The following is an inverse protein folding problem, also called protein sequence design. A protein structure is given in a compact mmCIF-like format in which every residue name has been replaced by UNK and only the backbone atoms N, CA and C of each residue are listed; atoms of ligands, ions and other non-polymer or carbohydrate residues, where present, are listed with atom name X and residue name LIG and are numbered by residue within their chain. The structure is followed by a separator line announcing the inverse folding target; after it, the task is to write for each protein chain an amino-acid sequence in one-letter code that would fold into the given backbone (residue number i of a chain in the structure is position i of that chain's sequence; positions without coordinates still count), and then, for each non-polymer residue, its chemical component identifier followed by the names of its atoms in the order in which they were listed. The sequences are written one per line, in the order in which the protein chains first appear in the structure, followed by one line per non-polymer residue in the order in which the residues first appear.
data_IF_751967673050
#
_entry.id   IF_751967673050
#
_cell.length_a   1.000
_cell.length_b   1.000
_cell.length_c   1.000
_cell.angle_alpha   90.00
_cell.angle_beta   90.00
_cell.angle_gamma   90.00
#
_symmetry.space_group_name_H-M   'P 1'
#
loop_
_entity.id
_entity.type
_entity.pdbx_description
1 polymer ?
#
# COMPACT_ATOMS: atom_id res chain seq x y z
N UNK A 1 9.38 0.35 -49.90
CA UNK A 1 9.28 -0.48 -49.34
C UNK A 1 10.23 -0.56 -47.95
N UNK A 2 10.08 -0.05 -47.15
CA UNK A 2 10.68 -0.11 -45.87
C UNK A 2 9.77 -0.40 -44.89
N UNK A 3 9.03 -1.60 -44.35
CA UNK A 3 8.26 -2.09 -43.27
C UNK A 3 9.15 -1.67 -41.52
N UNK A 4 9.46 -0.54 -41.36
CA UNK A 4 9.45 -0.25 -40.34
C UNK A 4 8.78 -1.61 -39.02
N UNK A 5 9.24 -2.57 -38.59
CA UNK A 5 8.65 -3.59 -37.70
C UNK A 5 8.90 -2.66 -36.64
N UNK A 6 8.03 -2.22 -35.80
CA UNK A 6 7.63 -1.02 -34.45
C UNK A 6 7.91 -2.87 -33.46
N UNK A 7 9.05 -3.13 -32.67
CA UNK A 7 9.18 -4.15 -31.78
C UNK A 7 8.18 -3.86 -30.69
N UNK A 8 6.98 -4.27 -30.61
CA UNK A 8 6.41 -4.56 -29.55
C UNK A 8 6.81 -5.43 -28.26
N UNK A 9 8.10 -4.80 -27.39
CA UNK A 9 8.03 -5.11 -26.28
C UNK A 9 6.92 -6.24 -25.43
N UNK A 10 7.03 -6.95 -24.83
CA UNK A 10 6.25 -7.94 -24.44
C UNK A 10 5.80 -6.82 -23.28
N UNK A 11 4.36 -6.39 -22.96
CA UNK A 11 3.59 -5.85 -22.31
C UNK A 11 4.06 -6.65 -20.53
N UNK A 12 4.47 -6.02 -19.90
CA UNK A 12 5.35 -6.46 -18.51
C UNK A 12 3.94 -6.77 -18.01
N UNK A 13 3.68 -8.05 -17.66
CA UNK A 13 2.09 -8.72 -16.85
C UNK A 13 2.07 -7.36 -15.58
N UNK A 14 0.97 -6.81 -15.71
CA UNK A 14 0.75 -5.71 -14.61
C UNK A 14 0.72 -6.72 -13.33
N UNK A 15 0.37 -7.67 -13.33
CA UNK A 15 0.06 -8.49 -11.79
C UNK A 15 1.53 -8.67 -11.04
N UNK A 16 1.52 -8.19 -9.96
CA UNK A 16 2.38 -7.73 -8.93
C UNK A 16 3.03 -9.16 -8.26
N UNK A 17 1.81 -10.22 -8.37
CA UNK A 17 2.06 -11.65 -7.73
C UNK A 17 3.22 -12.58 -8.35
N UNK A 18 3.79 -12.46 -9.40
CA UNK A 18 4.75 -12.82 -9.99
C UNK A 18 6.52 -12.11 -9.18
N UNK A 19 5.99 -10.98 -8.55
CA UNK A 19 7.02 -10.53 -7.96
C UNK A 19 7.67 -10.59 -6.58
N UNK A 20 8.33 -10.61 -5.55
CA UNK A 20 8.66 -10.93 -5.02
C UNK A 20 8.17 -10.76 -3.14
N UNK A 21 7.32 -9.05 -3.46
CA UNK A 21 6.59 -8.57 -2.07
C UNK A 21 5.63 -8.10 -2.66
N UNK A 22 4.59 -8.63 -3.10
CA UNK A 22 3.39 -8.47 -3.99
C UNK A 22 2.54 -7.28 -3.09
N UNK A 23 1.92 -7.61 -1.74
CA UNK A 23 1.49 -7.21 -0.96
C UNK A 23 1.87 -5.74 -0.59
N UNK A 24 3.58 -5.44 -0.84
CA UNK A 24 4.31 -3.91 -1.08
C UNK A 24 3.81 -3.19 -1.93
N UNK A 25 4.09 -3.91 -3.27
CA UNK A 25 4.26 -3.72 -4.24
C UNK A 25 2.51 -3.00 -4.97
N UNK A 26 1.43 -3.77 -4.48
CA UNK A 26 -0.01 -3.41 -4.60
C UNK A 26 -0.04 -1.65 -4.07
N UNK A 27 0.72 -1.32 -2.79
CA UNK A 27 0.53 -0.17 -2.23
C UNK A 27 0.50 0.93 -3.22
N UNK A 28 1.79 1.01 -4.42
CA UNK A 28 2.44 1.50 -5.24
C UNK A 28 1.61 1.70 -6.08
N UNK A 29 0.80 0.46 -6.68
CA UNK A 29 0.31 0.32 -8.25
C UNK A 29 -0.74 1.60 -8.15
N UNK A 30 -1.20 1.95 -9.76
CA UNK A 30 -1.53 2.64 -10.28
C UNK A 30 -3.08 2.27 -10.82
N UNK A 31 -3.16 0.65 -11.06
CA UNK A 31 -4.15 0.06 -11.08
C UNK A 31 -5.41 0.41 -10.53
N UNK A 32 -6.93 0.63 -10.66
CA UNK A 32 -7.93 0.68 -10.31
C UNK A 32 -8.33 0.34 -8.40
N UNK A 33 -8.56 0.68 -7.32
CA UNK A 33 -8.58 -0.44 -5.85
C UNK A 33 -9.18 -1.55 -6.29
N UNK A 34 -10.44 -1.98 -7.17
CA UNK A 34 -10.64 -3.24 -7.71
C UNK A 34 -10.18 -4.03 -7.91
N UNK A 35 -8.82 -3.78 -8.56
CA UNK A 35 -7.81 -4.46 -9.59
C UNK A 35 -6.53 -4.94 -8.64
N UNK A 36 -6.38 -3.79 -8.15
CA UNK A 36 -5.31 -4.10 -6.51
C UNK A 36 -6.17 -4.84 -5.65
N UNK A 37 -7.17 -4.82 -5.09
CA UNK A 37 -8.02 -5.54 -4.38
C UNK A 37 -8.06 -6.86 -4.73
N UNK A 38 -7.89 -7.33 -5.67
CA UNK A 38 -8.40 -8.65 -6.87
C UNK A 38 -6.98 -9.50 -6.54
N UNK A 39 -5.99 -8.58 -6.85
CA UNK A 39 -4.62 -8.98 -6.54
C UNK A 39 -3.65 -9.40 -5.25
N UNK A 40 -4.50 -8.59 -4.80
CA UNK A 40 -4.04 -8.52 -3.28
C UNK A 40 -4.77 -10.08 -1.98
N UNK A 41 -5.95 -10.45 -2.92
CA UNK A 41 -6.85 -11.34 -2.67
C UNK A 41 -5.81 -12.37 -2.95
N UNK A 42 -5.78 -12.59 -4.43
CA UNK A 42 -5.16 -13.69 -4.77
C UNK A 42 -3.43 -14.00 -4.40
N UNK A 43 -3.06 -12.79 -3.64
CA UNK A 43 -1.64 -13.10 -2.80
C UNK A 43 -2.06 -13.60 -1.39
N UNK A 44 -3.11 -13.38 -0.78
CA UNK A 44 -3.30 -13.70 0.58
C UNK A 44 -3.83 -14.98 0.38
N UNK A 45 -4.77 -15.10 -0.58
CA UNK A 45 -5.15 -17.08 -1.11
C UNK A 45 -3.63 -17.58 -1.44
N UNK A 46 -2.98 -17.06 -1.53
CA UNK A 46 -1.33 -17.80 -2.14
C UNK A 46 -0.24 -18.06 -0.99
N UNK A 47 -1.10 -17.73 0.28
CA UNK A 47 -0.36 -17.73 1.44
C UNK A 47 0.90 -16.81 1.75
N UNK A 48 0.34 -15.66 0.94
CA UNK A 48 1.39 -14.32 1.11
C UNK A 48 1.33 -13.49 2.31
N UNK A 49 2.33 -13.58 3.39
CA UNK A 49 2.28 -13.13 4.61
C UNK A 49 1.65 -11.56 4.35
N UNK A 50 0.80 -10.97 5.20
CA UNK A 50 0.39 -9.53 4.98
C UNK A 50 1.12 -9.05 5.91
N UNK A 51 1.74 -9.34 6.74
CA UNK A 51 2.34 -8.83 8.35
C UNK A 51 3.81 -8.78 7.27
N UNK A 52 4.30 -9.28 6.04
CA UNK A 52 6.15 -9.57 5.55
C UNK A 52 6.70 -8.36 5.96
N UNK A 53 7.95 -8.51 6.43
CA UNK A 53 8.60 -7.24 6.62
C UNK A 53 9.77 -7.13 5.54
N UNK A 54 9.63 -5.97 4.32
CA UNK A 54 10.72 -5.18 3.48
C UNK A 54 11.88 -5.42 4.36
N UNK A 55 13.17 -6.21 4.37
CA UNK A 55 14.52 -6.30 5.00
C UNK A 55 14.97 -5.80 3.89
N UNK A 56 14.84 -4.74 3.16
CA UNK A 56 15.85 -4.61 1.67
C UNK A 56 16.55 -3.53 3.19
N UNK A 57 18.08 -3.67 2.85
CA UNK A 57 19.16 -3.27 3.18
C UNK A 57 19.48 -1.24 3.02
N UNK A 58 19.06 -1.29 1.72
CA UNK A 58 19.28 0.30 1.46
C UNK A 58 17.85 0.65 1.48
N UNK A 59 17.41 1.54 2.63
CA UNK A 59 16.20 2.63 3.05
C UNK A 59 15.80 3.32 2.32
N UNK A 60 16.30 4.03 1.11
CA UNK A 60 15.53 4.68 0.12
C UNK A 60 14.86 3.42 -0.96
N UNK A 61 14.53 2.24 -0.87
CA UNK A 61 14.45 1.28 -1.51
C UNK A 61 13.15 0.41 -1.20
N UNK A 62 13.27 0.69 0.44
CA UNK A 62 12.60 -0.34 1.49
C UNK A 62 11.21 0.43 1.61
N UNK A 63 10.03 -0.99 1.16
CA UNK A 63 8.50 -0.55 1.44
C UNK A 63 7.93 -0.64 2.63
N UNK A 64 8.71 -0.89 3.81
CA UNK A 64 8.02 -1.42 5.15
C UNK A 64 7.38 -2.62 5.47
N UNK A 65 6.47 -2.63 5.92
CA UNK A 65 5.18 -3.74 5.56
C UNK A 65 3.98 -3.14 4.65
N UNK A 66 3.42 -4.25 4.12
CA UNK A 66 2.16 -4.05 3.20
C UNK A 66 1.18 -2.82 3.76
N UNK A 67 1.09 -2.64 4.88
CA UNK A 67 0.34 -1.40 5.79
C UNK A 67 0.83 -0.25 5.60
N UNK A 68 2.43 -0.15 5.74
CA UNK A 68 3.13 1.44 5.61
C UNK A 68 2.99 1.33 4.15
N UNK A 69 3.11 0.83 2.94
CA UNK A 69 2.83 0.69 1.46
C UNK A 69 1.55 1.40 1.22
N UNK A 70 0.44 0.44 2.18
CA UNK A 70 -0.84 1.76 2.02
C UNK A 70 -1.07 3.15 1.68
N UNK A 71 0.15 3.88 3.12
CA UNK A 71 0.20 4.89 3.35
C UNK A 71 0.84 6.03 2.32
N UNK A 72 1.81 5.20 2.32
CA UNK A 72 3.00 6.00 1.54
C UNK A 72 2.44 7.37 0.20
N UNK A 73 1.45 6.06 -0.21
CA UNK A 73 0.83 6.87 -1.61
C UNK A 73 -0.69 7.68 -1.59
N UNK A 74 -0.57 8.54 -0.80
CA UNK A 74 -1.92 9.35 -1.02
C UNK A 74 -2.12 10.30 -2.00
N UNK A 75 -2.57 9.80 -2.81
CA UNK A 75 -3.12 10.82 -4.11
C UNK A 75 -2.07 11.36 -4.98
N UNK A 76 -1.30 10.43 -6.09
CA UNK A 76 -0.23 11.20 -6.80
C UNK A 76 -1.07 11.15 -8.26
N UNK A 77 -0.87 12.34 -8.71
CA UNK A 77 -1.34 12.60 -10.81
C UNK A 77 -0.33 11.65 -11.18
N UNK A 78 -0.73 10.89 -11.79
CA UNK A 78 0.12 10.04 -13.35
C UNK A 78 0.06 10.88 -14.60
N UNK A 79 1.28 11.22 -14.45
CA UNK A 79 1.21 11.93 -15.95
C UNK A 79 1.58 11.61 -17.02
N UNK A 80 1.50 10.14 -17.34
CA UNK A 80 1.69 8.84 -18.06
C UNK A 80 0.24 8.51 -18.44
N UNK A 81 -0.66 7.97 -17.61
CA UNK A 81 -1.97 7.31 -17.92
C UNK A 81 -2.76 8.71 -17.43
N UNK A 82 -2.70 9.92 -17.14
CA UNK A 82 -3.71 10.93 -16.83
C UNK A 82 -4.59 10.70 -15.51
N UNK A 83 -4.65 9.84 -14.82
CA UNK A 83 -5.69 9.49 -13.77
C UNK A 83 -4.38 10.08 -12.42
N UNK A 84 -5.93 10.15 -11.18
CA UNK A 84 -5.44 11.22 -9.94
C UNK A 84 -5.72 9.80 -9.13
N UNK A 85 -5.03 9.01 -8.69
CA UNK A 85 -5.05 8.02 -7.22
C UNK A 85 -6.07 8.55 -6.43
N UNK A 86 -7.37 8.35 -6.06
CA UNK A 86 -8.10 9.10 -5.11
C UNK A 86 -7.66 8.12 -3.80
N UNK A 87 -7.07 9.09 -2.66
CA UNK A 87 -6.75 8.88 -1.26
C UNK A 87 -7.42 7.76 -0.83
N UNK A 88 -8.54 8.19 -0.78
CA UNK A 88 -9.94 6.94 -0.07
C UNK A 88 -10.00 5.41 -1.16
N UNK A 89 -9.36 5.34 -2.40
CA UNK A 89 -8.82 3.96 -2.52
C UNK A 89 -8.22 3.30 -2.07
N UNK A 90 -6.95 4.04 -1.73
CA UNK A 90 -5.77 2.99 -0.47
C UNK A 90 -6.64 3.09 0.56
N UNK A 91 -7.62 3.13 1.52
CA UNK A 91 -8.80 3.19 2.55
C UNK A 91 -9.06 1.65 2.37
N UNK A 92 -9.76 1.32 1.30
CA UNK A 92 -10.30 -0.04 1.31
C UNK A 92 -9.36 -0.83 0.84
N UNK A 93 -7.23 -0.59 0.50
CA UNK A 93 -6.82 -1.92 0.81
C UNK A 93 -6.01 -1.67 2.08
N UNK A 94 -6.13 -0.56 3.35
CA UNK A 94 -5.98 -0.80 4.54
C UNK A 94 -6.99 -1.26 5.27
N UNK A 95 -8.01 -1.13 4.97
CA UNK A 95 -8.73 -2.32 5.21
C UNK A 95 -8.70 -3.53 5.16
N UNK A 96 -8.73 -3.77 3.67
CA UNK A 96 -8.42 -5.25 3.25
C UNK A 96 -7.59 -5.98 4.09
N UNK A 97 -6.57 -5.10 4.51
CA UNK A 97 -4.92 -5.77 4.94
C UNK A 97 -5.08 -5.83 6.38
N UNK A 98 -5.65 -5.03 6.75
CA UNK A 98 -6.49 -5.14 8.49
C UNK A 98 -7.34 -6.21 8.80
N UNK A 99 -8.54 -6.28 7.91
CA UNK A 99 -9.07 -7.89 7.70
C UNK A 99 -8.70 -9.30 7.83
N UNK A 100 -7.40 -9.01 6.86
CA UNK A 100 -6.61 -10.51 6.66
C UNK A 100 -5.53 -10.51 7.77
N UNK A 101 -5.22 -9.74 8.91
CA UNK A 101 -4.19 -9.97 9.74
C UNK A 101 -3.42 -9.03 9.84
N UNK A 102 -3.16 -8.08 8.87
CA UNK A 102 -2.26 -7.19 9.55
C UNK A 102 -1.86 -6.56 10.98
N UNK A 103 -1.01 -6.19 11.01
CA UNK A 103 -0.91 -5.76 12.72
C UNK A 103 -0.38 -4.24 12.78
N UNK A 104 -0.73 -3.18 12.62
CA UNK A 104 -0.73 -2.15 12.89
C UNK A 104 0.40 -1.57 13.64
N UNK A 105 0.65 -2.31 14.75
CA UNK A 105 1.41 -2.23 15.87
C UNK A 105 2.96 -2.31 15.09
N UNK A 106 3.19 -3.04 14.46
CA UNK A 106 4.40 -3.83 13.95
C UNK A 106 5.50 -3.04 13.25
N UNK A 107 6.61 -2.90 13.95
CA UNK A 107 7.54 -1.60 13.20
C UNK A 107 8.29 -2.42 11.74
N UNK A 108 8.30 -1.15 10.69
CA UNK A 108 9.38 -1.57 9.95
C UNK A 108 10.58 -2.24 10.03
N UNK A 109 11.75 -2.20 9.31
CA UNK A 109 13.02 -2.80 9.50
C UNK A 109 13.99 -1.66 10.25
N UNK A 110 13.53 -0.10 10.07
CA UNK A 110 14.39 0.66 11.12
C UNK A 110 14.10 0.57 12.52
N UNK A 111 13.06 0.20 12.87
CA UNK A 111 12.62 -0.03 14.31
C UNK A 111 12.04 1.27 14.75
N UNK A 112 11.57 2.38 14.13
CA UNK A 112 11.07 3.70 14.28
C UNK A 112 9.70 4.01 14.21
N UNK A 113 8.97 3.67 13.19
CA UNK A 113 7.42 3.89 13.13
C UNK A 113 6.41 2.66 12.87
N UNK A 114 5.64 1.92 13.55
CA UNK A 114 4.89 1.12 13.30
C UNK A 114 3.20 1.91 12.74
N UNK A 115 2.83 1.33 11.36
CA UNK A 115 1.51 2.06 10.56
C UNK A 115 0.89 2.57 11.38
N UNK A 116 0.55 2.70 12.14
CA UNK A 116 -0.22 3.60 13.47
C UNK A 116 0.35 4.99 13.56
N UNK A 117 1.71 4.79 13.97
CA UNK A 117 2.23 5.76 15.02
C UNK A 117 2.69 6.90 13.17
N UNK A 118 2.70 6.05 11.98
CA UNK A 118 2.71 7.22 10.48
C UNK A 118 1.73 8.19 10.46
N UNK A 119 0.27 6.71 10.87
CA UNK A 119 -0.92 7.38 10.43
C UNK A 119 -1.00 8.69 11.32
N UNK A 120 -0.71 8.66 12.91
CA UNK A 120 -1.11 9.75 13.72
C UNK A 120 -0.28 10.69 13.52
N UNK A 121 1.08 10.49 12.98
CA UNK A 121 2.01 11.66 12.65
C UNK A 121 1.72 12.43 11.72
N UNK A 122 1.38 11.70 10.37
CA UNK A 122 0.89 12.15 9.26
C UNK A 122 -0.93 13.35 9.36
N UNK A 123 -1.80 12.70 10.49
CA UNK A 123 -2.88 13.25 11.15
C UNK A 123 -2.27 14.59 11.83
N UNK A 124 -1.28 14.30 12.48
CA UNK A 124 -1.18 15.41 13.43
C UNK A 124 -0.06 16.65 12.87
N UNK A 125 0.23 16.34 11.65
CA UNK A 125 0.93 16.94 10.85
C UNK A 125 0.07 18.49 10.11
N UNK A 126 0.76 19.70 10.79
CA UNK A 126 0.22 21.30 10.06
C UNK A 126 0.12 21.44 8.46
N UNK A 127 0.56 19.97 7.98
CA UNK A 127 0.29 20.53 6.32
C UNK A 127 -0.91 20.73 5.47
N UNK A 128 -0.86 21.74 4.99
CA UNK A 128 -1.76 22.42 4.09
C UNK A 128 -2.83 21.76 2.91
N UNK A 129 -3.32 20.73 3.79
CA UNK A 129 -3.76 19.47 2.73
C UNK A 129 -4.89 18.58 3.96
N UNK A 130 -6.15 19.07 3.95
CA UNK A 130 -7.52 19.03 4.63
C UNK A 130 -7.45 17.30 3.85
N UNK A 131 -7.34 17.06 2.80
CA UNK A 131 -7.48 15.45 2.57
C UNK A 131 -6.62 14.59 2.80
N UNK A 132 -5.05 14.72 2.78
CA UNK A 132 -4.23 13.70 3.61
C UNK A 132 -4.23 13.92 4.91
N UNK A 133 -5.35 14.92 5.57
CA UNK A 133 -5.12 14.56 7.23
C UNK A 133 -6.48 13.55 7.16
N UNK A 134 -7.87 14.02 6.39
CA UNK A 134 -9.10 13.06 6.52
C UNK A 134 -8.41 11.48 6.46
N UNK A 135 -7.50 11.11 5.08
CA UNK A 135 -7.34 10.01 4.81
C UNK A 135 -6.48 9.38 6.02
N UNK A 136 -5.24 10.26 6.58
CA UNK A 136 -4.72 9.79 7.54
C UNK A 136 -5.84 9.31 9.36
N UNK A 137 -6.26 10.51 9.38
CA UNK A 137 -7.36 10.33 10.54
C UNK A 137 -8.49 8.87 10.47
N UNK A 138 -9.09 8.65 9.05
CA UNK A 138 -9.77 7.48 8.78
C UNK A 138 -8.86 6.40 8.99
N UNK A 139 -7.83 6.20 8.32
CA UNK A 139 -6.68 4.88 8.79
C UNK A 139 -6.37 4.82 9.56
N UNK A 140 -5.87 5.67 10.22
CA UNK A 140 -5.67 5.47 12.23
C UNK A 140 -6.79 5.32 12.86
N UNK A 141 -7.92 5.59 12.79
CA UNK A 141 -9.71 5.01 13.12
C UNK A 141 -9.67 3.35 13.08
N UNK A 142 -9.51 3.12 11.36
CA UNK A 142 -9.24 1.66 11.21
C UNK A 142 -8.68 0.71 11.65
N UNK A 143 -6.82 1.26 12.07
CA UNK A 143 -5.91 0.77 12.72
C UNK A 143 -6.08 0.83 14.07
N UNK A 144 -6.50 1.67 15.04
CA UNK A 144 -6.87 1.71 16.34
C UNK A 144 -7.67 0.79 16.43
N UNK A 145 -8.81 1.08 15.83
CA UNK A 145 -10.34 -0.26 15.85
C UNK A 145 -9.59 -1.76 16.08
N UNK A 146 -8.55 -1.88 14.93
CA UNK A 146 -8.24 -3.38 14.82
C UNK A 146 -7.52 -3.49 15.62
N UNK A 147 -6.60 -3.15 16.37
CA UNK A 147 -5.64 -2.96 17.16
C UNK A 147 -6.06 -3.41 18.49
N UNK A 148 -7.22 -3.38 19.27
CA UNK A 148 -8.13 -3.20 20.13
C UNK A 148 -8.67 -4.22 20.00
N UNK A 149 -9.54 -4.83 19.10
CA UNK A 149 -9.73 -6.17 18.71
C UNK A 149 -8.76 -7.26 18.99
N UNK A 150 -7.86 -6.98 18.31
CA UNK A 150 -6.45 -8.07 18.68
C UNK A 150 -5.96 -8.30 20.09
N UNK A 151 -6.43 -7.13 20.98
CA UNK A 151 -6.33 -7.19 22.76
C UNK A 151 -7.06 -8.15 22.83
N UNK A 152 -8.27 -8.30 22.48
CA UNK A 152 -9.42 -9.20 23.47
C UNK A 152 -9.26 -10.81 22.69
N UNK A 153 -8.82 -10.98 21.89
CA UNK A 153 -8.55 -12.38 21.52
C UNK A 153 -7.29 -12.91 22.25
#
# INVERSE_FOLDING_TARGET
MTDKKQTTTPKRDPNPNKHAKPLHEIGYMLDPIEQRLAWAREAVEAGRDVNQLDDAADWRRNLGRPLHAALEHPGCFDDATGKTKDRYESLDLVRFLLDHGADPRLRCCRGQDSPIDVARAQAASNANNARVREFNEKALEMMEESAKIKDGE
#
